data_IF_957099871175
#
_entry.id   IF_957099871175
#
_cell.length_a   1.000
_cell.length_b   1.000
_cell.length_c   1.000
_cell.angle_alpha   90.00
_cell.angle_beta   90.00
_cell.angle_gamma   90.00
#
_symmetry.space_group_name_H-M   'P 1'
#
loop_
_entity.id
_entity.type
_entity.pdbx_description
1 polymer ?
#
# COMPACT_ATOMS: atom_id res chain seq x y z
N UNK A 1 -26.78 -19.61 44.01
CA UNK A 1 -26.14 -19.39 43.00
C UNK A 1 -26.39 -19.18 41.35
N UNK A 2 -26.73 -17.95 41.00
CA UNK A 2 -26.71 -17.53 39.81
C UNK A 2 -26.62 -16.15 39.48
N UNK A 3 -25.30 -15.82 39.81
CA UNK A 3 -24.80 -14.20 39.17
C UNK A 3 -23.44 -14.24 39.38
N UNK A 4 -22.90 -15.04 38.29
CA UNK A 4 -21.20 -15.16 38.18
C UNK A 4 -20.72 -15.24 36.53
N UNK A 5 -22.02 -15.42 35.57
CA UNK A 5 -21.11 -15.42 34.46
C UNK A 5 -21.95 -14.24 33.57
N UNK A 6 -21.51 -12.55 34.23
CA UNK A 6 -21.64 -11.66 33.13
C UNK A 6 -20.86 -10.62 33.24
N UNK A 7 -19.62 -11.18 33.45
CA UNK A 7 -18.64 -9.94 33.60
C UNK A 7 -17.10 -10.19 32.71
N UNK A 8 -17.35 -11.57 31.66
CA UNK A 8 -16.35 -12.20 30.56
C UNK A 8 -16.62 -11.82 29.11
N UNK A 9 -17.50 -11.18 29.28
CA UNK A 9 -17.97 -11.02 27.66
C UNK A 9 -17.23 -8.99 26.88
N UNK A 10 -17.08 -8.56 28.21
CA UNK A 10 -17.02 -7.21 28.06
C UNK A 10 -15.24 -6.96 27.85
N UNK A 11 -14.91 -8.01 27.82
CA UNK A 11 -13.32 -7.48 27.90
C UNK A 11 -12.10 -8.13 26.83
N UNK A 12 -13.36 -8.86 25.58
CA UNK A 12 -12.82 -8.82 24.54
C UNK A 12 -13.56 -8.12 23.44
N UNK A 13 -13.94 -6.96 23.81
CA UNK A 13 -14.51 -5.71 23.00
C UNK A 13 -13.02 -4.94 22.63
N UNK A 14 -12.07 -5.03 23.78
CA UNK A 14 -10.71 -4.03 23.53
C UNK A 14 -9.79 -4.34 22.58
N UNK A 15 -9.62 -5.24 22.56
CA UNK A 15 -8.60 -6.19 21.74
C UNK A 15 -8.50 -5.73 19.75
N UNK A 16 -9.51 -5.22 19.39
CA UNK A 16 -9.84 -4.95 18.11
C UNK A 16 -9.77 -3.40 18.17
N UNK A 17 -9.41 -2.18 18.75
CA UNK A 17 -9.17 -0.85 18.40
C UNK A 17 -7.89 -0.82 18.70
N UNK A 18 -6.66 -1.18 18.34
CA UNK A 18 -5.14 -0.78 18.33
C UNK A 18 -5.64 0.20 17.17
N UNK A 19 -5.80 1.81 17.99
CA UNK A 19 -6.12 2.70 16.92
C UNK A 19 -4.69 2.99 16.28
N UNK A 20 -4.74 3.29 15.34
CA UNK A 20 -3.85 3.05 13.81
C UNK A 20 -3.90 4.77 13.80
N UNK A 21 -4.23 5.50 14.96
CA UNK A 21 -3.45 7.06 14.73
C UNK A 21 -2.23 6.89 14.56
N UNK A 22 -1.09 6.37 14.28
CA UNK A 22 0.16 6.55 14.06
C UNK A 22 0.14 6.69 12.76
N UNK A 23 0.05 7.52 12.10
CA UNK A 23 0.68 7.97 10.44
C UNK A 23 1.83 7.83 10.49
N UNK A 24 2.93 8.26 11.68
CA UNK A 24 4.07 7.78 11.62
C UNK A 24 5.21 7.01 10.77
N UNK A 25 5.44 6.89 9.91
CA UNK A 25 6.34 6.07 9.29
C UNK A 25 8.33 5.46 9.87
N UNK A 26 8.05 4.28 10.48
CA UNK A 26 9.83 4.00 11.01
C UNK A 26 9.92 3.09 10.11
N UNK A 27 11.49 3.64 9.81
CA UNK A 27 12.31 2.75 8.88
C UNK A 27 13.67 3.07 7.71
N UNK A 28 13.98 2.33 7.01
CA UNK A 28 14.94 2.88 5.72
C UNK A 28 14.21 4.13 5.16
N UNK A 29 14.76 5.31 5.61
CA UNK A 29 13.90 6.30 4.44
C UNK A 29 14.47 6.71 3.18
N UNK A 30 13.78 7.07 1.98
CA UNK A 30 14.25 7.68 0.96
C UNK A 30 13.66 8.93 0.88
N UNK A 31 14.04 9.68 0.48
CA UNK A 31 13.56 10.81 0.26
C UNK A 31 13.15 11.59 -1.26
N UNK A 32 12.26 12.28 -1.23
CA UNK A 32 12.47 12.80 -3.00
C UNK A 32 12.02 11.99 -4.47
N UNK A 33 11.74 11.03 -3.61
CA UNK A 33 11.15 9.51 -4.53
C UNK A 33 9.91 10.55 -5.37
N UNK A 34 9.96 9.83 -6.77
CA UNK A 34 9.26 9.92 -7.82
C UNK A 34 8.03 8.82 -7.65
N UNK A 35 7.10 9.47 -7.19
CA UNK A 35 6.01 8.56 -7.35
C UNK A 35 4.60 8.92 -8.27
N UNK A 36 4.24 8.08 -8.94
CA UNK A 36 3.68 7.81 -10.21
C UNK A 36 2.50 7.05 -10.13
N UNK A 37 0.96 7.21 -10.53
CA UNK A 37 0.44 6.28 -10.74
C UNK A 37 0.09 5.39 -11.79
N UNK A 38 -0.25 4.00 -11.96
CA UNK A 38 -0.72 3.07 -12.74
C UNK A 38 -1.59 2.25 -12.55
N UNK A 39 -3.00 1.88 -12.99
CA UNK A 39 -3.73 1.16 -12.79
C UNK A 39 -4.05 -0.34 -13.63
N UNK A 40 -5.30 -1.43 -13.19
CA UNK A 40 -5.05 -2.09 -13.60
C UNK A 40 -5.82 -2.52 -15.49
N UNK A 41 -5.17 -2.93 -16.67
CA UNK A 41 -5.96 -3.02 -17.74
C UNK A 41 -6.54 -4.35 -17.85
N UNK A 42 -8.15 -4.29 -17.60
CA UNK A 42 -9.24 -4.93 -17.55
C UNK A 42 -9.44 -5.35 -19.50
N UNK A 43 -9.15 -4.42 -20.06
CA UNK A 43 -9.44 -4.53 -21.27
C UNK A 43 -8.77 -5.32 -22.63
N UNK A 44 -7.46 -6.05 -22.33
CA UNK A 44 -6.35 -6.66 -22.80
C UNK A 44 -6.82 -7.92 -22.88
N UNK A 45 -6.61 -8.53 -24.06
CA UNK A 45 -6.77 -10.47 -23.67
C UNK A 45 -5.55 -11.07 -23.25
N UNK A 46 -4.61 -10.04 -22.50
CA UNK A 46 -3.41 -10.58 -21.18
C UNK A 46 -4.09 -10.51 -20.16
N UNK A 47 -3.80 -11.74 -19.57
CA UNK A 47 -4.38 -11.91 -18.15
C UNK A 47 -3.50 -10.96 -17.40
N UNK A 48 -2.29 -10.88 -17.49
CA UNK A 48 -1.00 -9.65 -17.26
C UNK A 48 -2.04 -8.36 -16.81
N UNK A 49 -2.82 -7.91 -17.10
CA UNK A 49 -2.98 -6.32 -17.34
C UNK A 49 -3.86 -5.93 -15.48
N UNK A 50 -3.93 -7.06 -14.99
CA UNK A 50 -4.46 -6.66 -13.35
C UNK A 50 -3.80 -7.52 -12.65
N UNK A 51 -2.48 -8.06 -13.00
CA UNK A 51 -2.19 -9.39 -12.22
C UNK A 51 -0.85 -8.35 -11.84
N UNK A 52 0.11 -8.78 -10.41
CA UNK A 52 1.09 -8.38 -10.51
C UNK A 52 2.17 -9.45 -10.97
N UNK A 53 3.86 -9.25 -10.68
CA UNK A 53 4.74 -10.02 -10.99
C UNK A 53 4.42 -11.38 -10.35
N UNK A 54 4.03 -11.58 -9.40
CA UNK A 54 3.99 -12.76 -9.41
C UNK A 54 2.09 -13.60 -9.65
N UNK A 55 1.50 -12.97 -10.57
CA UNK A 55 0.34 -13.82 -11.17
C UNK A 55 -1.07 -13.41 -10.03
N UNK A 56 -0.75 -12.36 -9.06
CA UNK A 56 -1.98 -11.96 -8.01
C UNK A 56 -2.74 -10.92 -8.31
N UNK A 57 -3.57 -10.88 -8.19
CA UNK A 57 -4.68 -9.53 -8.52
C UNK A 57 -4.33 -8.37 -7.62
N UNK A 58 -3.65 -7.11 -8.46
CA UNK A 58 -3.35 -6.21 -8.10
C UNK A 58 -4.06 -5.36 -6.93
N UNK A 59 -3.55 -4.99 -5.87
CA UNK A 59 -4.55 -4.13 -4.98
C UNK A 59 -4.57 -2.48 -5.24
N UNK A 60 -5.85 -1.63 -5.16
CA UNK A 60 -5.64 -0.45 -5.99
C UNK A 60 -5.69 -0.09 -4.80
N UNK A 61 -5.62 1.51 -4.58
CA UNK A 61 -5.37 2.53 -3.15
C UNK A 61 -7.14 2.34 -3.04
N UNK A 62 -8.16 3.17 -3.99
CA UNK A 62 -9.34 2.98 -3.76
C UNK A 62 -10.43 1.63 -3.16
N UNK A 63 -9.27 0.80 -3.43
CA UNK A 63 -9.87 -0.70 -2.68
C UNK A 63 -9.68 -0.69 -0.97
N UNK A 64 -8.48 -0.09 -0.74
CA UNK A 64 -7.74 -0.11 0.35
C UNK A 64 -8.67 0.87 1.32
N UNK A 65 -9.09 2.05 0.71
CA UNK A 65 -9.93 3.14 1.50
C UNK A 65 -11.04 2.54 1.18
N UNK A 66 -11.85 1.95 0.37
CA UNK A 66 -12.80 1.41 0.46
C UNK A 66 -13.28 -0.12 1.57
N UNK A 67 -12.32 -0.87 2.46
CA UNK A 67 -11.77 -1.74 3.12
C UNK A 67 -12.43 -2.69 2.74
N UNK A 68 -11.97 -2.92 1.23
CA UNK A 68 -11.90 -4.45 0.69
C UNK A 68 -10.61 -4.83 0.26
N UNK A 69 -9.35 -4.22 1.17
CA UNK A 69 -8.59 -4.83 0.54
C UNK A 69 -7.22 -4.52 1.57
N UNK A 70 -6.50 -5.52 2.38
CA UNK A 70 -5.61 -5.16 3.81
C UNK A 70 -4.27 -4.47 3.11
N UNK A 71 -4.08 -4.01 1.80
CA UNK A 71 -2.96 -3.39 1.08
C UNK A 71 -3.19 -2.65 0.17
N UNK A 72 -2.21 -1.65 -0.18
CA UNK A 72 -1.99 -1.56 -2.33
C UNK A 72 -1.12 -1.52 -2.75
N UNK A 73 -1.13 -2.33 -3.63
CA UNK A 73 0.26 -2.80 -4.31
C UNK A 73 0.93 -1.40 -4.96
N UNK A 74 2.46 -1.52 -4.68
CA UNK A 74 3.55 -0.99 -5.33
C UNK A 74 3.76 -1.27 -6.17
N UNK A 75 4.23 -1.08 -7.41
CA UNK A 75 5.52 -1.11 -8.45
C UNK A 75 7.00 -0.53 -8.16
N UNK A 76 7.88 -0.90 -8.30
CA UNK A 76 9.42 -0.61 -8.30
C UNK A 76 10.24 -1.43 -8.99
N UNK A 77 11.65 -0.68 -9.09
CA UNK A 77 12.41 -1.75 -9.74
C UNK A 77 13.15 -2.80 -9.06
N UNK A 78 12.75 -3.70 -10.09
CA UNK A 78 13.05 -5.27 -9.91
C UNK A 78 14.63 -5.54 -9.49
N UNK A 79 15.41 -4.75 -10.14
CA UNK A 79 17.07 -5.17 -9.58
C UNK A 79 17.43 -4.50 -8.49
N UNK A 80 16.42 -3.99 -7.57
CA UNK A 80 16.57 -3.78 -6.32
C UNK A 80 16.63 -4.99 -5.68
N UNK A 81 16.19 -6.20 -6.13
CA UNK A 81 15.95 -7.50 -5.03
C UNK A 81 14.86 -7.70 -3.91
N UNK A 82 14.27 -6.87 -4.09
CA UNK A 82 13.63 -7.13 -2.47
C UNK A 82 12.40 -7.96 -2.44
N UNK A 83 12.67 -8.25 -1.08
CA UNK A 83 11.37 -9.59 -0.89
C UNK A 83 10.02 -9.04 -1.45
N UNK A 84 9.50 -9.96 -2.36
CA UNK A 84 8.03 -10.09 -2.76
C UNK A 84 7.51 -9.45 -1.36
N UNK A 85 6.44 -8.55 -1.25
CA UNK A 85 5.19 -7.86 -0.55
C UNK A 85 5.94 -7.41 0.88
N UNK A 86 7.24 -6.63 0.82
CA UNK A 86 8.58 -5.79 1.40
C UNK A 86 7.32 -4.57 1.72
N UNK A 87 6.95 -4.20 2.90
CA UNK A 87 6.03 -3.42 3.55
C UNK A 87 6.77 -1.70 3.51
N UNK A 88 5.58 -0.93 3.06
CA UNK A 88 6.01 0.30 2.94
C UNK A 88 5.57 1.44 2.93
N UNK A 89 5.64 2.61 4.18
CA UNK A 89 4.98 3.57 4.30
C UNK A 89 5.12 5.12 3.56
N UNK A 90 4.11 5.60 3.33
CA UNK A 90 4.16 6.84 2.77
C UNK A 90 3.65 7.97 3.12
N UNK A 91 4.15 8.96 3.99
CA UNK A 91 3.71 9.53 4.97
C UNK A 91 2.92 10.76 4.60
N UNK A 92 3.09 10.96 3.41
CA UNK A 92 2.61 12.17 2.39
C UNK A 92 1.49 11.45 2.29
N UNK A 93 1.03 9.91 1.90
CA UNK A 93 -0.40 9.65 1.32
C UNK A 93 -1.35 9.34 2.88
N UNK A 94 -0.26 8.68 3.77
CA UNK A 94 -0.91 9.01 5.07
C UNK A 94 -1.70 10.31 5.44
N UNK A 95 -0.82 11.06 5.47
CA UNK A 95 -1.01 12.70 5.92
C UNK A 95 -2.47 12.57 4.87
N UNK A 96 -2.29 12.28 3.54
CA UNK A 96 -3.31 13.39 2.59
C UNK A 96 -5.12 12.46 3.35
N UNK A 97 -5.04 11.21 3.52
CA UNK A 97 -6.04 10.40 3.95
C UNK A 97 -6.48 10.49 5.42
N UNK A 98 -5.54 10.68 6.39
CA UNK A 98 -5.81 11.01 7.61
C UNK A 98 -5.68 9.68 8.41
N UNK A 99 -5.02 8.57 7.86
CA UNK A 99 -5.21 7.68 8.61
C UNK A 99 -4.06 7.00 8.13
N UNK A 100 -3.37 5.30 8.31
CA UNK A 100 -2.15 5.19 7.67
C UNK A 100 -2.54 4.34 6.31
N UNK A 101 -2.04 3.60 5.54
CA UNK A 101 -2.21 3.40 4.30
C UNK A 101 -1.26 2.52 4.25
N UNK A 102 -1.37 0.89 4.29
CA UNK A 102 -0.56 -0.30 3.92
C UNK A 102 -0.19 -0.53 2.59
N UNK A 103 0.99 -0.11 2.66
CA UNK A 103 1.60 -0.22 0.75
C UNK A 103 2.52 -1.72 1.00
N UNK A 104 2.30 -2.35 -0.23
CA UNK A 104 3.44 -3.63 -0.35
C UNK A 104 3.80 -3.82 -1.49
N UNK A 105 5.30 -3.53 -2.01
CA UNK A 105 5.75 -3.94 -3.31
C UNK A 105 5.72 -5.19 -3.71
N UNK A 106 4.56 -5.51 -4.59
CA UNK A 106 4.83 -6.37 -5.05
C UNK A 106 4.77 -6.67 -6.90
N UNK A 107 5.27 -5.78 -7.30
CA UNK A 107 5.02 -5.27 -8.85
C UNK A 107 6.28 -4.48 -9.03
N UNK A 108 6.25 -4.95 -10.72
CA UNK A 108 7.42 -3.91 -11.76
C UNK A 108 7.36 -3.87 -13.09
N UNK A 109 7.85 -2.76 -13.61
CA UNK A 109 7.70 -2.58 -15.17
C UNK A 109 9.00 -2.22 -15.84
N UNK A 110 9.03 -2.39 -16.81
CA UNK A 110 10.30 -2.11 -17.66
C UNK A 110 10.51 -0.58 -17.58
N UNK A 111 9.59 0.04 -17.64
CA UNK A 111 9.56 1.93 -16.83
C UNK A 111 10.40 2.07 -15.62
N UNK A 112 10.27 1.01 -15.15
CA UNK A 112 11.19 1.50 -13.23
C UNK A 112 12.24 1.02 -13.24
N UNK A 113 12.69 -0.21 -14.20
CA UNK A 113 14.21 -0.20 -14.44
C UNK A 113 15.24 0.32 -14.40
N UNK A 114 16.21 0.01 -13.74
CA UNK A 114 17.41 1.14 -13.30
C UNK A 114 17.01 1.86 -12.60
N UNK A 115 15.83 2.33 -11.68
CA UNK A 115 15.35 3.46 -11.17
C UNK A 115 15.62 3.67 -9.87
N UNK A 116 15.44 2.19 -9.37
CA UNK A 116 16.48 2.03 -7.92
C UNK A 116 15.35 2.28 -7.02
N UNK A 117 15.91 3.48 -5.93
CA UNK A 117 14.83 3.79 -4.60
C UNK A 117 14.07 5.01 -5.45
N UNK A 118 14.90 6.02 -6.25
CA UNK A 118 14.35 6.82 -6.50
C UNK A 118 12.96 7.06 -7.02
N UNK A 119 12.35 5.85 -7.79
CA UNK A 119 10.65 5.71 -8.26
C UNK A 119 9.80 4.95 -7.77
N UNK A 120 9.06 5.15 -7.54
CA UNK A 120 7.68 4.40 -7.34
C UNK A 120 6.64 4.47 -7.73
N UNK A 121 5.77 3.41 -8.36
CA UNK A 121 4.41 3.29 -8.86
C UNK A 121 3.23 2.95 -7.93
N UNK A 122 2.18 3.73 -7.90
CA UNK A 122 1.09 2.85 -7.25
C UNK A 122 -0.12 2.91 -7.74
N UNK A 123 -0.72 1.70 -7.40
CA UNK A 123 -2.08 0.98 -7.92
C UNK A 123 -2.96 2.06 -7.52
N UNK A 124 -3.54 2.28 -8.99
CA UNK A 124 -4.81 2.79 -8.28
C UNK A 124 -6.26 2.14 -9.12
N UNK A 125 -7.37 2.73 -9.01
CA UNK A 125 -8.50 1.62 -9.92
C UNK A 125 -8.40 2.13 -10.96
N UNK A 126 -8.52 3.09 -11.90
CA UNK A 126 -8.68 3.31 -12.92
C UNK A 126 -7.94 4.32 -13.10
N UNK A 127 -8.12 4.99 -15.07
CA UNK A 127 -7.46 6.35 -15.56
C UNK A 127 -7.88 7.30 -14.89
N UNK A 128 -8.50 7.42 -14.58
CA UNK A 128 -9.29 8.99 -13.62
C UNK A 128 -8.55 8.68 -12.41
N UNK A 129 -8.46 7.79 -11.79
CA UNK A 129 -7.61 8.11 -10.67
C UNK A 129 -6.31 8.39 -10.45
N UNK A 130 -5.46 7.92 -11.52
CA UNK A 130 -4.49 8.08 -12.26
C UNK A 130 -3.99 9.40 -12.30
N UNK A 131 -4.88 10.41 -12.64
CA UNK A 131 -4.49 11.76 -12.76
C UNK A 131 -4.90 12.39 -11.59
N UNK A 132 -5.17 11.94 -10.20
CA UNK A 132 -5.20 12.60 -9.05
C UNK A 132 -3.46 13.04 -8.70
N UNK A 133 -3.46 14.48 -8.40
CA UNK A 133 -1.92 15.31 -8.16
C UNK A 133 -1.60 14.35 -6.64
N UNK A 134 -2.28 13.77 -5.56
CA UNK A 134 -1.82 13.58 -4.42
C UNK A 134 -1.16 12.14 -4.90
N UNK A 135 -1.18 11.45 -5.88
CA UNK A 135 -0.33 10.47 -6.03
C UNK A 135 0.42 10.59 -7.31
N UNK A 136 0.70 11.63 -7.46
CA UNK A 136 1.68 12.27 -8.61
C UNK A 136 2.39 12.51 -8.51
N UNK A 137 3.48 13.25 -7.51
CA UNK A 137 3.92 13.70 -6.72
C UNK A 137 5.71 13.33 -6.09
N UNK A 138 6.71 14.04 -5.79
CA UNK A 138 7.88 13.81 -5.04
C UNK A 138 7.15 13.58 -3.53
N UNK A 139 8.09 12.39 -3.09
CA UNK A 139 7.14 11.27 -1.81
C UNK A 139 8.26 11.03 -0.86
N UNK A 140 8.21 11.08 0.18
CA UNK A 140 9.02 10.42 0.91
C UNK A 140 8.49 8.92 1.35
N UNK A 141 9.06 7.68 1.15
CA UNK A 141 9.53 6.55 1.13
C UNK A 141 10.19 5.77 1.83
N UNK A 142 9.19 5.18 3.41
CA UNK A 142 9.64 4.48 3.68
C UNK A 142 10.12 2.74 3.93
N UNK A 143 10.61 2.00 3.66
CA UNK A 143 10.39 0.73 4.24
C UNK A 143 10.51 0.35 5.43
N UNK A 144 9.46 -0.32 5.89
CA UNK A 144 8.84 -0.55 7.47
C UNK A 144 9.74 -1.53 7.69
N UNK A 145 10.63 -1.57 8.85
CA UNK A 145 11.18 -2.65 9.73
C UNK A 145 10.09 -3.36 10.72
N UNK A 146 9.97 -4.54 10.32
CA UNK A 146 9.12 -5.92 10.75
C UNK A 146 10.02 -5.64 12.36
N UNK A 147 9.68 -5.16 13.71
CA UNK A 147 10.10 -6.07 14.64
C UNK A 147 9.74 -7.38 15.05
#
# INVERSE_FOLDING_TARGET
MKYFIFFFCVWQIYGLYDNDFDIDCKGKTFENVTMTAYYPDYSGDSESGFLDKKGRKLRTLQDYLDDRTGYVTLAMDDDLGLPYGSDVCIPEINKHYGHRVRFQIRDSSLDLKGSGYERVDICVRSEMDSYDVSVNRKVTVVFVQNK
#
